data_IF_704379973110
#
_entry.id   IF_704379973110
#
_cell.length_a   1.000
_cell.length_b   1.000
_cell.length_c   1.000
_cell.angle_alpha   90.00
_cell.angle_beta   90.00
_cell.angle_gamma   90.00
#
_symmetry.space_group_name_H-M   'P 1'
#
loop_
_entity.id
_entity.type
_entity.pdbx_description
1 polymer ?
#
# COMPACT_ATOMS: atom_id res chain seq x y z
N UNK A 1 -8.49 -13.92 2.15
CA UNK A 1 -9.02 -13.97 3.85
C UNK A 1 -8.41 -13.60 5.08
N UNK A 2 -7.93 -14.49 5.85
CA UNK A 2 -6.83 -14.14 6.94
C UNK A 2 -5.95 -13.12 6.91
N UNK A 3 -4.89 -13.01 5.49
CA UNK A 3 -3.90 -12.37 5.44
C UNK A 3 -4.58 -10.62 4.80
N UNK A 4 -6.30 -10.90 4.30
CA UNK A 4 -6.79 -9.33 3.77
C UNK A 4 -7.03 -8.90 5.17
N UNK A 5 -8.11 -9.35 5.60
CA UNK A 5 -8.59 -9.24 7.01
C UNK A 5 -7.25 -8.78 7.88
N UNK A 6 -6.03 -8.81 7.82
CA UNK A 6 -4.89 -8.82 8.84
C UNK A 6 -4.52 -7.33 8.22
N UNK A 7 -4.41 -7.02 6.62
CA UNK A 7 -4.00 -5.67 6.21
C UNK A 7 -4.89 -4.83 6.54
N UNK A 8 -6.45 -4.95 6.12
CA UNK A 8 -7.27 -4.12 6.39
C UNK A 8 -7.53 -3.70 8.33
N UNK A 9 -6.87 -4.39 9.08
CA UNK A 9 -6.48 -3.81 10.57
C UNK A 9 -5.48 -3.12 10.24
N UNK A 10 -4.08 -3.44 9.59
CA UNK A 10 -2.77 -2.84 9.88
C UNK A 10 -3.08 -1.36 8.90
N UNK A 11 -3.70 -1.04 7.94
CA UNK A 11 -4.15 -0.23 6.95
C UNK A 11 -5.07 0.57 8.07
N UNK A 12 -5.87 0.22 8.56
CA UNK A 12 -6.89 1.35 9.46
C UNK A 12 -6.36 1.75 10.61
N UNK A 13 -5.10 0.90 11.60
CA UNK A 13 -4.13 1.00 12.43
C UNK A 13 -3.65 2.41 11.65
N UNK A 14 -2.55 2.12 11.07
CA UNK A 14 -1.83 3.22 10.40
C UNK A 14 -2.65 4.63 9.99
N UNK A 15 -4.29 4.73 9.61
CA UNK A 15 -4.77 6.06 9.08
C UNK A 15 -5.23 6.50 10.11
N UNK A 16 -5.47 5.52 11.33
CA UNK A 16 -5.84 6.10 12.63
C UNK A 16 -4.64 7.27 13.48
N UNK A 17 -3.72 6.66 13.10
CA UNK A 17 -2.39 6.88 14.03
C UNK A 17 -1.63 8.25 13.10
N UNK A 18 -2.01 8.44 11.59
CA UNK A 18 -1.84 9.29 10.93
C UNK A 18 -3.08 10.92 11.23
N UNK A 19 -4.03 10.25 11.64
CA UNK A 19 -4.90 11.40 12.10
C UNK A 19 -5.18 11.86 12.81
N UNK A 20 -4.38 11.64 14.00
CA UNK A 20 -3.63 12.31 14.98
C UNK A 20 -3.28 13.46 15.14
N UNK A 21 -2.20 13.52 13.92
CA UNK A 21 -1.02 14.57 14.03
C UNK A 21 -1.61 15.96 13.67
N UNK A 22 -1.37 16.98 14.32
CA UNK A 22 -1.89 18.05 13.82
C UNK A 22 -1.96 18.42 12.73
N UNK A 23 -2.93 19.63 12.00
CA UNK A 23 -3.35 19.87 10.92
C UNK A 23 -3.95 19.18 9.92
N UNK A 24 -3.80 17.68 10.17
CA UNK A 24 -4.90 16.41 9.44
C UNK A 24 -5.97 16.36 9.87
N UNK A 25 -7.01 16.02 8.62
CA UNK A 25 -8.18 16.12 8.98
C UNK A 25 -8.67 14.70 8.14
N UNK A 26 -8.13 14.40 7.12
CA UNK A 26 -8.19 12.61 7.59
C UNK A 26 -7.33 11.62 6.28
N UNK A 27 -7.15 10.68 6.76
CA UNK A 27 -6.34 9.77 6.15
C UNK A 27 -6.46 8.63 5.50
N UNK A 28 -6.61 7.82 3.74
CA UNK A 28 -7.12 6.68 3.47
C UNK A 28 -6.25 6.04 3.13
N UNK A 29 -6.11 4.61 3.12
CA UNK A 29 -4.81 3.95 1.98
C UNK A 29 -6.06 3.12 1.73
N UNK A 30 -6.16 2.85 -0.11
CA UNK A 30 -6.94 1.76 -0.37
C UNK A 30 -6.09 0.65 -1.44
N UNK A 31 -6.07 -0.75 -0.99
CA UNK A 31 -5.20 -1.24 -1.65
C UNK A 31 -6.15 -2.35 -2.85
N UNK A 32 -5.97 -2.10 -3.79
CA UNK A 32 -7.18 -2.75 -4.64
C UNK A 32 -6.85 -4.27 -4.93
N UNK A 33 -7.45 -5.26 -4.94
CA UNK A 33 -7.43 -6.51 -4.98
C UNK A 33 -7.99 -7.20 -6.17
N UNK A 34 -7.52 -8.01 -6.82
CA UNK A 34 -7.52 -8.85 -8.36
C UNK A 34 -6.76 -8.88 -9.14
N UNK A 35 -6.87 -9.38 -10.24
CA UNK A 35 -5.40 -9.52 -11.37
C UNK A 35 -5.44 -8.20 -11.93
N UNK A 36 -4.08 -7.41 -11.89
CA UNK A 36 -3.57 -5.91 -12.27
C UNK A 36 -2.52 -6.58 -13.59
N UNK A 37 -2.43 -6.06 -14.85
CA UNK A 37 -1.48 -6.12 -15.91
C UNK A 37 -1.25 -4.54 -15.22
N UNK A 38 0.25 -4.46 -15.98
CA UNK A 38 1.71 -4.09 -15.84
C UNK A 38 0.98 -2.28 -15.90
N UNK A 39 1.18 -1.40 -14.93
CA UNK A 39 1.11 -0.25 -14.95
C UNK A 39 -0.63 0.46 -14.84
N UNK A 40 -1.32 -0.94 -14.25
CA UNK A 40 -2.72 -0.29 -13.16
C UNK A 40 -2.42 -0.25 -11.61
N UNK A 41 -3.21 0.99 -11.46
CA UNK A 41 -3.25 1.23 -9.79
C UNK A 41 -3.11 0.21 -9.08
N UNK A 42 -2.19 0.24 -8.06
CA UNK A 42 -2.69 -0.69 -7.10
C UNK A 42 -3.01 -0.19 -5.78
N UNK A 43 -2.68 0.74 -5.76
CA UNK A 43 -3.20 1.96 -4.12
C UNK A 43 -3.26 2.86 -4.64
N UNK A 44 -4.01 3.54 -3.48
CA UNK A 44 -4.43 4.88 -3.41
C UNK A 44 -4.24 4.93 -1.75
N UNK A 45 -3.43 6.38 -1.85
CA UNK A 45 -3.22 7.11 -0.45
C UNK A 45 -3.63 8.82 -0.74
N UNK A 46 -4.15 8.91 0.33
CA UNK A 46 -5.09 10.03 0.43
C UNK A 46 -4.97 10.72 1.62
N UNK A 47 -4.66 11.98 1.93
CA UNK A 47 -4.07 12.36 3.09
C UNK A 47 -4.95 13.65 2.69
N UNK A 48 -5.55 14.74 3.88
CA UNK A 48 -6.34 16.12 3.73
C UNK A 48 -6.19 16.35 5.03
N UNK A 49 -5.75 17.60 5.42
CA UNK A 49 -4.96 18.96 5.88
C UNK A 49 -5.06 20.03 5.68
N UNK A 50 -5.32 20.83 6.76
CA UNK A 50 -5.50 22.07 6.93
C UNK A 50 -4.25 22.98 6.14
N UNK A 51 -3.35 22.75 5.94
CA UNK A 51 -1.81 23.09 5.23
C UNK A 51 -1.54 22.40 4.49
N UNK A 52 -0.97 22.37 3.24
CA UNK A 52 -0.26 21.65 2.28
C UNK A 52 1.27 21.27 3.20
N UNK A 53 1.83 21.96 3.94
CA UNK A 53 2.95 21.35 4.89
C UNK A 53 2.56 20.83 5.51
N UNK A 54 1.34 20.33 6.44
CA UNK A 54 1.10 19.16 6.91
C UNK A 54 0.83 18.32 6.41
N UNK A 55 -0.17 17.63 5.43
CA UNK A 55 -0.33 17.14 4.50
C UNK A 55 0.97 16.29 3.60
N UNK A 56 1.71 16.70 3.22
CA UNK A 56 2.88 16.03 2.57
C UNK A 56 3.91 15.05 3.02
N UNK A 57 4.10 15.65 4.25
CA UNK A 57 4.88 15.10 5.27
C UNK A 57 4.54 13.49 5.84
N UNK A 58 2.90 13.82 6.03
CA UNK A 58 1.73 12.40 6.29
C UNK A 58 1.41 11.51 5.32
N UNK A 59 1.71 12.31 4.05
CA UNK A 59 1.49 11.33 2.97
C UNK A 59 2.95 10.50 2.56
N UNK A 60 3.72 10.54 2.66
CA UNK A 60 5.33 9.97 2.56
C UNK A 60 5.24 9.26 3.63
N UNK A 61 4.71 9.48 4.77
CA UNK A 61 4.89 8.84 5.88
C UNK A 61 3.78 7.50 5.69
N UNK A 62 2.41 7.72 5.34
CA UNK A 62 1.71 6.63 5.20
C UNK A 62 1.88 6.02 3.63
N UNK A 63 2.21 6.24 2.98
CA UNK A 63 3.61 5.32 1.69
C UNK A 63 4.06 4.47 2.20
N UNK A 64 5.28 5.24 3.40
CA UNK A 64 6.44 4.13 3.81
C UNK A 64 5.71 2.85 4.58
N UNK A 65 5.26 3.60 5.42
CA UNK A 65 4.48 2.75 6.56
C UNK A 65 3.72 1.42 5.70
N UNK A 66 2.44 1.94 4.93
CA UNK A 66 1.78 1.01 4.18
C UNK A 66 2.78 -0.44 3.68
N UNK A 67 4.00 -0.11 2.79
CA UNK A 67 4.71 -0.77 2.15
C UNK A 67 5.32 -1.66 3.46
N UNK A 68 5.99 -0.91 4.45
CA UNK A 68 6.87 -1.86 5.40
C UNK A 68 5.64 -2.63 6.82
N UNK A 69 4.43 -2.24 6.87
CA UNK A 69 4.03 -2.56 8.16
C UNK A 69 2.54 -3.40 7.21
N UNK A 70 2.02 -3.40 6.27
CA UNK A 70 1.25 -3.83 5.89
C UNK A 70 1.30 -5.55 5.36
N UNK A 71 0.97 -6.61 5.21
CA UNK A 71 0.97 -7.74 5.07
C UNK A 71 0.60 -8.46 3.73
N UNK A 72 1.15 -7.19 2.68
CA UNK A 72 0.33 -7.19 1.43
C UNK A 72 1.30 -8.60 0.13
N UNK A 73 0.68 -9.61 -0.46
CA UNK A 73 1.66 -10.40 -1.17
C UNK A 73 0.98 -10.29 -2.56
N UNK A 74 1.89 -9.68 -3.59
CA UNK A 74 1.47 -10.31 -4.76
C UNK A 74 1.98 -11.32 -5.45
N UNK A 75 0.79 -11.89 -5.96
CA UNK A 75 1.54 -13.45 -6.93
C UNK A 75 1.56 -12.81 -8.22
N UNK A 76 2.74 -12.43 -8.94
CA UNK A 76 3.16 -12.04 -10.20
C UNK A 76 3.11 -13.80 -11.31
N UNK A 77 2.89 -13.12 -12.36
CA UNK A 77 2.94 -13.96 -13.25
C UNK A 77 3.66 -13.26 -14.10
N UNK A 78 4.65 -14.24 -15.13
CA UNK A 78 5.69 -14.43 -15.73
C UNK A 78 5.50 -15.42 -16.86
N UNK A 79 5.47 -14.87 -18.45
CA UNK A 79 5.15 -15.69 -19.62
C UNK A 79 6.52 -15.45 -20.24
N UNK A 80 7.57 -17.32 -20.05
CA UNK A 80 8.83 -16.81 -21.13
C UNK A 80 8.28 -17.14 -22.23
N UNK A 81 9.84 -16.83 -22.86
CA UNK A 81 9.94 -16.48 -24.25
C UNK A 81 9.40 -17.34 -25.01
N UNK A 82 9.00 -18.56 -24.58
CA UNK A 82 8.65 -20.16 -25.11
C UNK A 82 7.21 -20.27 -25.02
N UNK A 83 6.73 -19.19 -24.36
CA UNK A 83 5.11 -19.37 -23.93
C UNK A 83 4.54 -19.92 -22.77
N UNK A 84 5.86 -20.12 -21.56
CA UNK A 84 5.56 -21.08 -20.56
C UNK A 84 4.79 -20.01 -19.65
N UNK A 85 3.62 -20.19 -19.03
CA UNK A 85 3.31 -19.77 -17.97
C UNK A 85 3.90 -20.21 -16.33
N UNK A 86 4.45 -18.96 -15.22
CA UNK A 86 4.92 -19.29 -14.15
C UNK A 86 4.58 -18.45 -13.30
N UNK A 87 4.27 -19.11 -12.25
CA UNK A 87 3.60 -17.76 -10.86
C UNK A 87 4.72 -17.70 -10.27
N UNK A 88 5.01 -16.32 -9.18
CA UNK A 88 5.88 -16.75 -7.87
C UNK A 88 5.38 -15.52 -6.79
N UNK A 89 4.98 -15.79 -5.83
CA UNK A 89 4.83 -15.06 -4.95
C UNK A 89 5.98 -13.90 -4.60
N UNK A 90 5.76 -12.74 -4.84
CA UNK A 90 6.45 -11.24 -4.19
C UNK A 90 6.34 -10.64 -3.11
N UNK A 91 6.48 -11.26 -1.89
CA UNK A 91 6.45 -9.97 -1.10
C UNK A 91 7.57 -8.83 -1.36
N UNK A 92 7.39 -7.89 -1.06
CA UNK A 92 7.88 -6.29 -1.72
C UNK A 92 9.20 -6.88 -0.47
N UNK A 93 10.52 -6.70 -1.73
CA UNK A 93 11.51 -7.10 -1.16
C UNK A 93 12.13 -5.21 0.01
N UNK A 94 12.34 -5.40 0.77
CA UNK A 94 12.60 -3.93 1.41
C UNK A 94 14.31 -4.09 0.31
N UNK A 95 13.97 -3.10 -0.19
CA UNK A 95 15.68 -2.10 -1.23
C UNK A 95 15.86 -1.98 0.66
N UNK A 96 16.91 -2.75 0.83
CA UNK A 96 17.58 -1.70 1.76
C UNK A 96 18.66 -0.26 1.03
N UNK A 97 18.57 0.50 1.53
CA UNK A 97 19.35 1.78 1.84
C UNK A 97 19.37 2.61 0.39
#
# INVERSE_FOLDING_TARGET
EAYEEKADEVLAEICKELEEKEGIVNVQIHHLLGEFSVGEELVYVLVAGEHRKDVFPVLEEAVDRFKKEAPIFKKEYVITREGEKRSYWVAEHKRGN
#
